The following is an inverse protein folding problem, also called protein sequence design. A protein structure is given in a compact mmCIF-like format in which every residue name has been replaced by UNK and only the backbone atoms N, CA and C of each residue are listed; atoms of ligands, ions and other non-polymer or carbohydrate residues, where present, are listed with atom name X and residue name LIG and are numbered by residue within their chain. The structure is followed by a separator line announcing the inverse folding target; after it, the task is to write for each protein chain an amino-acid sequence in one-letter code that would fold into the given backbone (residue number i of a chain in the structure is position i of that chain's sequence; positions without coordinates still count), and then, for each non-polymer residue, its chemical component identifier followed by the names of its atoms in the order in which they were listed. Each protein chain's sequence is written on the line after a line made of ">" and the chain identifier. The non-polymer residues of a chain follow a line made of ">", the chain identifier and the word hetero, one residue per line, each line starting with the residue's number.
data_IF_744281360112
#
_entry.id   IF_744281360112
#
_cell.length_a   1.000
_cell.length_b   1.000
_cell.length_c   1.000
_cell.angle_alpha   90.00
_cell.angle_beta   90.00
_cell.angle_gamma   90.00
#
_symmetry.space_group_name_H-M   'P 1'
#
loop_
_entity.id
_entity.type
_entity.pdbx_description
1 polymer ?
#
# COMPACT_ATOMS: atom_id res chain seq x y z
N UNK A 1 0.98 27.25 6.29
CA UNK A 1 2.15 26.97 5.54
C UNK A 1 1.61 25.49 4.17
N UNK A 2 1.05 25.06 3.37
CA UNK A 2 1.15 24.02 2.83
C UNK A 2 2.96 23.27 2.71
N UNK A 3 2.61 21.72 3.35
CA UNK A 3 3.96 21.59 3.45
C UNK A 3 4.72 21.15 2.34
N UNK A 4 6.11 21.21 1.89
CA UNK A 4 6.72 21.27 0.59
C UNK A 4 6.55 19.90 0.28
N UNK A 5 7.40 19.56 -0.72
CA UNK A 5 7.74 18.44 -1.67
C UNK A 5 9.00 17.77 -0.53
N UNK A 6 9.41 18.26 -0.20
CA UNK A 6 10.75 18.25 0.74
C UNK A 6 10.59 17.74 1.93
N UNK A 7 9.36 18.44 2.92
CA UNK A 7 8.76 17.90 3.88
C UNK A 7 7.92 16.41 3.90
N UNK A 8 7.21 16.50 3.40
CA UNK A 8 6.58 14.76 2.78
C UNK A 8 7.21 14.19 2.34
N UNK A 9 8.62 14.09 1.42
CA UNK A 9 10.00 13.35 1.94
C UNK A 9 10.13 13.20 3.04
N UNK A 10 10.54 14.27 3.62
CA UNK A 10 11.22 13.60 5.03
C UNK A 10 10.51 13.00 5.90
N UNK A 11 9.20 13.69 6.13
CA UNK A 11 7.83 12.83 6.67
C UNK A 11 7.98 11.28 6.45
N UNK A 12 7.92 11.21 5.00
CA UNK A 12 8.26 9.67 4.85
C UNK A 12 9.35 8.78 5.24
N UNK A 13 10.60 9.22 5.35
CA UNK A 13 12.03 8.54 5.71
C UNK A 13 11.74 8.71 7.31
N UNK A 14 10.90 9.55 7.57
CA UNK A 14 10.51 9.47 9.36
C UNK A 14 9.61 8.35 9.92
N UNK A 15 8.59 8.17 8.76
CA UNK A 15 7.95 7.14 9.08
C UNK A 15 8.02 5.48 8.69
N UNK A 16 9.03 5.41 7.83
CA UNK A 16 10.08 4.08 7.39
C UNK A 16 10.43 3.38 8.87
N UNK A 17 11.49 4.81 9.13
CA UNK A 17 11.81 4.27 10.51
C UNK A 17 11.24 4.02 11.55
N UNK A 18 10.16 4.55 11.48
CA UNK A 18 9.23 4.12 12.65
C UNK A 18 8.34 2.68 12.10
N UNK A 19 8.67 2.53 11.09
CA UNK A 19 7.78 1.69 10.39
C UNK A 19 6.23 1.60 9.93
N UNK A 20 6.05 2.82 10.24
CA UNK A 20 4.63 3.28 10.13
C UNK A 20 4.09 3.55 8.32
N UNK A 21 3.99 2.96 7.63
CA UNK A 21 3.81 2.58 6.32
C UNK A 21 2.67 3.03 5.56
N UNK A 22 1.63 3.08 6.89
CA UNK A 22 0.43 3.96 6.53
C UNK A 22 0.69 5.21 5.96
N UNK A 23 1.32 5.95 6.81
CA UNK A 23 1.37 7.45 6.88
C UNK A 23 2.61 7.80 5.75
N UNK A 24 3.73 6.68 5.41
CA UNK A 24 4.53 6.80 4.54
C UNK A 24 3.99 6.82 3.23
N UNK A 25 2.54 6.30 3.43
CA UNK A 25 1.89 5.90 1.68
C UNK A 25 1.21 7.25 1.67
N UNK A 26 0.60 7.85 2.36
CA UNK A 26 -0.01 9.29 2.76
C UNK A 26 0.91 10.19 1.85
N UNK A 27 2.33 10.50 2.76
CA UNK A 27 3.27 11.33 2.91
C UNK A 27 3.93 11.29 0.60
N UNK A 28 3.84 9.74 0.46
CA UNK A 28 4.75 9.47 -0.63
C UNK A 28 3.28 10.01 -1.78
N UNK A 29 2.16 9.61 -1.38
CA UNK A 29 1.23 10.29 -2.50
C UNK A 29 1.06 11.85 -3.25
N UNK A 30 1.15 12.62 -1.53
CA UNK A 30 1.47 13.50 -2.12
C UNK A 30 2.56 14.20 -2.93
N UNK A 31 3.46 13.76 -2.81
CA UNK A 31 4.77 13.87 -3.45
C UNK A 31 4.40 13.56 -5.07
N UNK A 32 4.00 12.20 -5.13
CA UNK A 32 3.51 11.67 -6.80
C UNK A 32 2.09 12.97 -6.93
N UNK A 33 1.46 13.21 -6.14
CA UNK A 33 0.40 14.44 -7.03
C UNK A 33 0.52 15.40 -7.21
N UNK A 34 2.28 15.69 -6.94
CA UNK A 34 2.81 16.66 -7.60
C UNK A 34 2.66 17.17 -9.13
N UNK A 35 2.54 15.86 -9.63
CA UNK A 35 2.69 15.69 -11.07
C UNK A 35 3.89 15.46 -11.76
N UNK A 36 5.22 15.69 -10.89
CA UNK A 36 6.23 15.85 -11.54
C UNK A 36 7.33 14.82 -11.31
N UNK A 37 8.20 14.08 -12.43
CA UNK A 37 8.59 13.00 -12.22
C UNK A 37 9.27 13.04 -10.68
N UNK A 38 9.61 11.65 -10.24
CA UNK A 38 10.15 11.33 -8.91
C UNK A 38 11.32 10.65 -9.35
N UNK A 39 12.54 11.17 -8.08
CA UNK A 39 14.04 11.28 -8.48
C UNK A 39 13.99 9.39 -8.17
N UNK A 40 15.02 8.53 -7.97
CA UNK A 40 15.06 7.30 -8.11
C UNK A 40 14.81 7.56 -6.18
N UNK A 41 15.10 8.31 -5.23
CA UNK A 41 15.02 7.92 -3.89
C UNK A 41 13.64 8.27 -4.25
N UNK A 42 12.64 9.34 -4.50
CA UNK A 42 11.36 8.83 -3.76
C UNK A 42 10.66 8.23 -4.37
N UNK A 43 11.00 7.24 -6.18
CA UNK A 43 10.48 5.83 -6.33
C UNK A 43 10.65 5.03 -5.47
N UNK A 44 11.87 4.64 -5.04
CA UNK A 44 12.42 3.21 -3.68
C UNK A 44 11.68 3.74 -2.98
N UNK A 45 11.35 5.01 -2.17
CA UNK A 45 10.27 5.13 -1.14
C UNK A 45 9.03 4.95 -1.05
N UNK A 46 8.29 5.50 -2.32
CA UNK A 46 6.77 5.17 -2.71
C UNK A 46 7.02 3.59 -2.68
N UNK A 47 7.87 2.54 -3.05
CA UNK A 47 7.76 1.30 -3.54
C UNK A 47 7.70 0.61 -2.50
N UNK A 48 8.68 0.77 -1.68
CA UNK A 48 8.99 0.65 -0.02
C UNK A 48 7.74 0.39 0.37
N UNK A 49 6.75 1.76 1.09
CA UNK A 49 5.64 1.94 1.55
C UNK A 49 4.73 1.35 0.87
N UNK A 50 4.25 1.13 -0.19
CA UNK A 50 3.27 -0.15 -0.12
C UNK A 50 3.77 -1.28 -0.30
N UNK A 51 4.68 -1.32 -0.47
CA UNK A 51 5.51 -3.14 -0.51
C UNK A 51 4.86 -3.72 0.96
N UNK A 52 5.58 -2.81 1.85
CA UNK A 52 4.90 -3.27 3.20
C UNK A 52 3.78 -2.89 3.42
N UNK A 53 3.12 -2.00 3.50
CA UNK A 53 1.50 -2.09 3.76
C UNK A 53 1.15 -3.57 3.41
N UNK A 54 1.00 -3.37 1.79
CA UNK A 54 0.35 -4.79 1.21
C UNK A 54 0.70 -5.94 1.73
N UNK A 55 1.98 -5.85 1.79
CA UNK A 55 2.88 -7.04 2.83
C UNK A 55 1.89 -7.15 4.27
N UNK A 56 2.06 -6.42 4.70
CA UNK A 56 1.59 -6.56 6.16
C UNK A 56 -0.20 -7.03 6.09
N UNK A 57 -0.66 -6.42 5.29
CA UNK A 57 -2.61 -6.59 5.11
C UNK A 57 -2.56 -8.01 4.50
N UNK A 58 -1.52 -8.56 3.50
CA UNK A 58 -1.50 -10.25 3.07
C UNK A 58 -1.26 -11.06 4.06
N UNK A 59 -0.41 -10.52 4.75
CA UNK A 59 0.11 -11.66 5.85
C UNK A 59 -1.17 -11.89 7.22
N UNK A 60 -1.89 -10.61 7.28
CA UNK A 60 -3.64 -10.69 7.91
C UNK A 60 -4.06 -11.66 7.43
N UNK A 61 -4.22 -11.25 6.19
CA UNK A 61 -5.30 -12.07 5.34
C UNK A 61 -5.30 -13.82 5.55
N UNK A 62 -4.15 -13.84 5.41
CA UNK A 62 -3.70 -15.66 5.70
C UNK A 62 -3.73 -15.90 6.54
N UNK A 63 -3.68 -15.04 7.82
CA UNK A 63 -3.79 -15.88 9.10
C UNK A 63 -5.38 -15.85 9.02
N UNK A 64 -6.07 -14.90 8.94
CA UNK A 64 -7.74 -14.94 8.79
C UNK A 64 -8.03 -16.30 8.14
N UNK A 65 -7.71 -16.47 7.15
CA UNK A 65 -8.03 -17.37 6.34
C UNK A 65 -7.91 -18.67 7.01
N UNK A 66 -6.62 -18.93 7.77
CA UNK A 66 -6.29 -20.19 7.91
C UNK A 66 -6.73 -20.57 9.49
N UNK A 67 -7.19 -18.95 10.02
CA UNK A 67 -8.60 -19.16 11.55
C UNK A 67 -9.69 -20.05 11.08
N UNK A 68 -10.15 -19.40 9.70
CA UNK A 68 -11.72 -20.09 8.79
C UNK A 68 -11.86 -21.44 8.46
N UNK A 69 -10.67 -21.62 8.10
CA UNK A 69 -10.34 -23.33 7.50
C UNK A 69 -10.49 -24.09 8.84
N UNK A 70 -9.83 -23.25 9.70
CA UNK A 70 -9.88 -24.62 11.08
C UNK A 70 -10.95 -24.54 12.05
N UNK A 71 -11.71 -23.26 11.67
CA UNK A 71 -13.10 -23.12 12.64
C UNK A 71 -14.28 -23.92 12.11
N UNK A 72 -14.27 -23.94 10.26
CA UNK A 72 -15.32 -24.55 9.41
C UNK A 72 -14.85 -26.31 9.86
N UNK A 73 -13.70 -27.06 10.28
CA UNK A 73 -13.36 -28.48 10.67
C UNK A 73 -13.94 -28.78 12.20
N UNK A 74 -14.74 -27.14 12.72
CA UNK A 74 -15.50 -28.20 14.33
C UNK A 74 -17.23 -28.26 13.41
N UNK A 75 -17.56 -29.52 14.64
CA UNK A 75 -19.06 -29.48 14.89
C UNK A 75 -19.86 -28.07 15.20
N UNK A 76 -19.35 -27.55 16.04
CA UNK A 76 -20.03 -26.12 16.82
C UNK A 76 -19.42 -24.68 15.96
N UNK A 77 -20.35 -24.24 14.73
CA UNK A 77 -20.24 -22.86 13.75
C UNK A 77 -20.54 -21.73 14.14
N UNK A 78 -21.06 -21.56 15.40
CA UNK A 78 -21.37 -20.27 15.95
C UNK A 78 -20.76 -18.97 15.37
N UNK A 79 -19.51 -19.07 15.03
CA UNK A 79 -18.36 -18.01 15.45
C UNK A 79 -18.18 -17.48 13.74
N UNK A 80 -18.79 -18.51 13.02
CA UNK A 80 -18.24 -18.59 11.34
C UNK A 80 -18.59 -17.33 10.88
N UNK A 81 -19.93 -16.61 11.03
CA UNK A 81 -20.10 -15.81 10.46
C UNK A 81 -19.49 -14.34 10.60
N UNK A 82 -18.59 -14.24 12.13
CA UNK A 82 -18.20 -13.66 12.29
C UNK A 82 -16.62 -13.19 11.64
N UNK A 83 -16.23 -14.68 11.31
CA UNK A 83 -14.62 -15.08 10.98
C UNK A 83 -15.21 -14.20 9.49
N UNK A 84 -15.86 -14.98 8.55
CA UNK A 84 -16.14 -14.87 7.35
C UNK A 84 -16.30 -13.05 6.62
N UNK A 85 -16.79 -12.05 7.80
CA UNK A 85 -17.28 -10.76 7.68
C UNK A 85 -15.44 -10.16 8.12
N UNK A 86 -14.82 -10.40 8.59
CA UNK A 86 -13.47 -10.28 9.06
C UNK A 86 -12.83 -10.26 7.68
N UNK A 87 -13.04 -11.29 7.67
CA UNK A 87 -12.32 -12.09 6.17
C UNK A 87 -12.35 -11.08 4.90
N UNK A 88 -13.57 -10.87 4.59
CA UNK A 88 -14.11 -10.01 3.75
C UNK A 88 -13.68 -8.45 3.65
N UNK A 89 -13.72 -8.32 5.47
CA UNK A 89 -13.51 -6.45 5.99
C UNK A 89 -11.89 -6.27 5.31
N UNK A 90 -10.50 -7.26 5.78
CA UNK A 90 -9.49 -7.30 5.26
C UNK A 90 -8.95 -7.48 3.98
N UNK A 91 -9.41 -8.38 2.98
CA UNK A 91 -9.92 -7.94 1.49
C UNK A 91 -9.80 -7.42 1.10
N UNK A 92 -11.39 -6.36 1.14
CA UNK A 92 -11.62 -5.27 0.85
C UNK A 92 -10.35 -4.26 1.21
N UNK A 93 -9.95 -3.85 1.98
CA UNK A 93 -9.15 -3.25 2.56
C UNK A 93 -7.51 -3.33 1.96
N UNK A 94 -6.99 -4.68 1.45
CA UNK A 94 -6.17 -5.25 0.29
C UNK A 94 -6.53 -4.85 -1.14
N UNK A 95 -7.89 -5.09 -1.19
CA UNK A 95 -8.10 -4.60 -2.89
C UNK A 95 -7.81 -3.27 -2.60
N UNK A 96 -8.72 -2.21 -1.72
CA UNK A 96 -8.56 -1.00 -1.92
C UNK A 96 -7.20 -0.12 -1.74
N UNK A 97 -6.36 -0.49 -1.09
CA UNK A 97 -4.69 -0.40 -0.93
C UNK A 97 -3.71 -1.00 -2.23
N UNK A 98 -4.12 -1.69 -3.08
CA UNK A 98 -4.06 -2.29 -4.36
C UNK A 98 -4.40 -1.27 -5.46
N UNK A 99 -5.84 -0.90 -5.50
CA UNK A 99 -6.67 -0.08 -6.34
C UNK A 99 -5.88 1.24 -6.62
N UNK A 100 -5.69 1.96 -5.27
CA UNK A 100 -4.62 3.34 -4.69
C UNK A 100 -3.53 2.88 -5.13
N UNK A 101 -2.87 2.31 -5.36
CA UNK A 101 -1.54 2.79 -6.16
C UNK A 101 -1.50 2.53 -7.62
N UNK A 102 -2.60 1.74 -8.02
CA UNK A 102 -2.61 1.51 -9.39
C UNK A 102 -3.72 2.88 -10.01
N UNK A 103 -4.11 3.48 -9.06
CA UNK A 103 -4.71 4.79 -9.82
C UNK A 103 -3.74 5.69 -9.56
N UNK A 104 -2.85 5.66 -8.66
CA UNK A 104 -1.47 6.85 -8.40
C UNK A 104 -0.53 6.33 -9.74
N UNK A 105 -0.25 5.39 -10.25
CA UNK A 105 0.38 4.87 -11.05
C UNK A 105 0.27 5.44 -12.96
N UNK A 106 -1.10 5.09 -12.47
CA UNK A 106 -1.98 5.77 -14.03
C UNK A 106 -2.16 6.87 -14.32
N UNK A 107 -2.59 8.04 -12.81
CA UNK A 107 -2.83 8.85 -13.17
C UNK A 107 -1.58 10.03 -13.19
N UNK A 108 -0.67 9.35 -11.81
CA UNK A 108 0.08 10.56 -11.62
C UNK A 108 1.71 10.24 -12.29
N UNK A 109 1.91 8.76 -11.95
CA UNK A 109 3.55 8.35 -12.26
C UNK A 109 3.69 8.07 -13.15
N UNK A 110 2.80 7.35 -14.56
CA UNK A 110 3.16 6.86 -16.05
C UNK A 110 3.03 8.16 -17.05
N UNK A 111 2.24 9.17 -17.20
CA UNK A 111 1.95 10.33 -17.68
C UNK A 111 3.22 10.84 -17.65
N UNK A 112 4.16 10.69 -16.32
CA UNK A 112 5.00 12.06 -16.17
C UNK A 112 6.36 10.84 -15.85
N UNK A 113 6.38 9.68 -16.24
CA UNK A 113 7.71 9.48 -16.49
C UNK A 113 8.46 9.98 -17.92
N UNK A 114 9.43 9.91 -17.45
CA UNK A 114 10.40 10.52 -18.85
C UNK A 114 11.25 9.46 -19.46
N UNK A 115 12.51 8.73 -18.65
CA UNK A 115 13.27 8.24 -18.99
C UNK A 115 12.49 6.15 -19.02
N UNK A 116 13.06 5.99 -19.56
CA UNK A 116 13.15 4.49 -19.70
C UNK A 116 13.19 3.71 -18.69
N UNK A 117 13.78 3.94 -17.74
CA UNK A 117 14.15 3.20 -16.36
C UNK A 117 12.85 3.57 -15.26
N UNK A 118 12.77 4.95 -15.48
CA UNK A 118 11.02 5.26 -14.67
C UNK A 118 9.92 4.62 -15.40
N UNK A 119 9.54 4.31 -16.56
CA UNK A 119 8.52 3.82 -17.14
C UNK A 119 8.42 2.25 -16.74
N UNK A 120 9.74 1.29 -16.90
CA UNK A 120 10.30 0.07 -16.38
C UNK A 120 9.78 0.11 -14.99
N UNK A 121 10.04 0.76 -13.87
CA UNK A 121 9.83 0.59 -12.30
C UNK A 121 8.86 0.78 -12.33
N UNK A 122 7.77 1.44 -12.93
CA UNK A 122 6.57 1.56 -12.57
C UNK A 122 5.67 0.47 -12.93
N UNK A 123 5.93 0.59 -14.59
CA UNK A 123 4.63 -0.95 -14.89
C UNK A 123 5.42 -2.58 -14.30
N UNK A 124 6.89 -2.27 -13.70
CA UNK A 124 7.17 -3.28 -12.44
C UNK A 124 6.27 -3.27 -11.39
N UNK A 125 5.88 -2.47 -10.65
CA UNK A 125 5.34 -2.23 -9.43
C UNK A 125 3.81 -2.71 -9.14
#
# INVERSE_FOLDING_TARGET
>A
MAPSREDDVYQAKLAEQAERYEEMVDSMKKVAAADVELSVEERNLLSVAYKNLIGARRASWRIITNIESKEESKSENDKMALIKKYRSQVEKELRDICQDILDLLDKHLLPNATTGESKVFYLKM
#
